data_IF_174317060966
#
_entry.id   IF_174317060966
#
_cell.length_a   1.000
_cell.length_b   1.000
_cell.length_c   1.000
_cell.angle_alpha   90.00
_cell.angle_beta   90.00
_cell.angle_gamma   90.00
#
_symmetry.space_group_name_H-M   'P 1'
#
loop_
_entity.id
_entity.type
_entity.pdbx_description
1 polymer ?
#
# COMPACT_ATOMS: atom_id res chain seq x y z
N UNK A 1 -13.71 -12.66 7.18
CA UNK A 1 -14.13 -13.94 6.59
C UNK A 1 -14.95 -13.79 5.74
N UNK A 2 -15.04 -13.02 4.86
CA UNK A 2 -16.62 -13.02 4.07
C UNK A 2 -16.67 -13.84 3.17
N UNK A 3 -15.97 -14.97 2.81
CA UNK A 3 -16.37 -16.28 2.48
C UNK A 3 -17.08 -17.39 2.87
N UNK A 4 -16.67 -17.60 4.34
CA UNK A 4 -17.85 -18.64 5.24
C UNK A 4 -18.66 -18.16 5.94
N UNK A 5 -19.82 -18.90 5.43
CA UNK A 5 -21.70 -18.86 5.76
C UNK A 5 -21.14 -18.17 7.29
N UNK A 6 -22.02 -16.88 7.87
CA UNK A 6 -21.83 -16.97 8.93
C UNK A 6 -22.74 -17.88 10.35
N UNK A 7 -22.47 -18.43 10.44
CA UNK A 7 -22.70 -19.95 11.58
C UNK A 7 -21.37 -19.93 12.49
N UNK A 8 -21.73 -20.61 13.12
CA UNK A 8 -20.77 -21.84 14.42
C UNK A 8 -20.20 -22.50 14.03
N UNK A 9 -21.01 -23.16 13.12
CA UNK A 9 -20.55 -24.48 12.28
C UNK A 9 -19.75 -24.33 10.68
N UNK A 10 -19.38 -22.92 10.47
CA UNK A 10 -18.64 -23.04 9.22
C UNK A 10 -17.37 -22.27 9.81
N UNK A 11 -16.09 -23.27 9.19
CA UNK A 11 -14.33 -23.05 9.33
C UNK A 11 -13.84 -23.13 8.35
N UNK A 12 -13.36 -22.02 8.73
CA UNK A 12 -11.72 -21.99 7.49
C UNK A 12 -10.74 -22.62 8.12
N UNK A 13 -10.26 -23.33 7.26
CA UNK A 13 -8.55 -24.07 7.64
C UNK A 13 -7.95 -23.45 6.43
N UNK A 14 -6.57 -23.21 6.82
CA UNK A 14 -5.54 -22.34 6.16
C UNK A 14 -4.47 -22.83 6.96
N UNK A 15 -3.37 -23.23 5.90
CA UNK A 15 -1.60 -23.15 6.06
C UNK A 15 -0.77 -22.03 5.57
N UNK A 16 0.19 -21.83 5.98
CA UNK A 16 1.04 -21.65 5.79
C UNK A 16 2.04 -22.22 4.53
N UNK A 17 2.31 -22.40 3.32
CA UNK A 17 3.34 -23.30 3.01
C UNK A 17 4.47 -22.50 2.35
N UNK A 18 4.50 -21.77 1.81
CA UNK A 18 5.45 -20.60 1.38
C UNK A 18 6.80 -20.38 2.13
N UNK A 19 6.26 -19.29 3.18
CA UNK A 19 6.95 -19.04 4.07
C UNK A 19 7.07 -19.39 5.48
N UNK A 20 6.62 -20.89 6.03
CA UNK A 20 6.03 -21.28 6.95
C UNK A 20 7.19 -20.63 8.01
N UNK A 21 8.66 -20.68 7.35
CA UNK A 21 10.02 -20.89 8.30
C UNK A 21 9.88 -18.74 8.82
N UNK A 22 9.06 -18.33 8.58
CA UNK A 22 9.05 -16.52 9.06
C UNK A 22 8.46 -16.87 10.09
N UNK A 23 7.39 -17.94 10.30
CA UNK A 23 6.42 -17.24 11.56
C UNK A 23 6.27 -18.28 12.67
N UNK A 24 6.48 -18.20 14.07
CA UNK A 24 6.51 -18.62 15.10
C UNK A 24 5.12 -19.62 15.54
N UNK A 25 4.38 -18.82 15.24
CA UNK A 25 2.52 -18.32 15.65
C UNK A 25 1.67 -17.97 14.65
N UNK A 26 0.56 -18.09 15.02
CA UNK A 26 -0.54 -17.22 14.03
C UNK A 26 -0.77 -16.13 14.54
N UNK A 27 -0.10 -14.91 15.49
CA UNK A 27 0.15 -13.95 15.49
C UNK A 27 1.37 -13.05 15.06
N UNK A 28 2.13 -13.88 14.91
CA UNK A 28 3.36 -13.73 13.84
C UNK A 28 3.07 -13.42 12.56
N UNK A 29 2.26 -14.67 12.09
CA UNK A 29 1.45 -14.37 10.71
C UNK A 29 0.42 -12.88 10.81
N UNK A 30 -0.23 -13.20 11.18
CA UNK A 30 -1.20 -12.02 11.70
C UNK A 30 -0.79 -10.51 11.41
N UNK A 31 0.58 -10.38 12.23
CA UNK A 31 0.86 -9.30 12.45
C UNK A 31 1.92 -8.84 11.30
N UNK A 32 2.19 -9.73 10.49
CA UNK A 32 2.95 -9.73 9.30
C UNK A 32 1.48 -9.28 8.16
N UNK A 33 1.00 -10.02 7.83
CA UNK A 33 0.13 -9.86 6.83
C UNK A 33 -1.55 -8.61 7.10
N UNK A 34 -1.53 -8.62 8.37
CA UNK A 34 -2.95 -7.78 8.58
C UNK A 34 -2.64 -6.94 9.77
N UNK A 35 -1.65 -6.63 10.33
CA UNK A 35 -1.00 -5.72 11.39
C UNK A 35 -1.81 -5.96 12.57
N UNK A 36 -1.96 -7.30 13.05
CA UNK A 36 -3.15 -7.83 13.82
C UNK A 36 -2.02 -8.76 14.91
N UNK A 37 -1.62 -8.33 16.10
CA UNK A 37 -0.61 -8.01 17.04
C UNK A 37 -1.42 -9.65 17.92
N UNK A 38 -2.42 -9.47 18.23
CA UNK A 38 -2.85 -10.61 19.43
C UNK A 38 -4.54 -11.19 18.52
N UNK A 39 -5.20 -11.96 19.17
CA UNK A 39 -6.55 -12.23 19.28
C UNK A 39 -7.57 -11.11 19.61
N UNK A 40 -7.78 -10.39 20.74
CA UNK A 40 -8.11 -8.98 21.29
C UNK A 40 -8.24 -8.67 19.67
N UNK A 41 -7.54 -8.20 19.06
CA UNK A 41 -7.45 -7.26 17.50
C UNK A 41 -7.80 -8.13 16.44
N UNK A 42 -7.91 -9.43 16.56
CA UNK A 42 -8.60 -9.89 15.65
C UNK A 42 -10.18 -9.97 15.83
N UNK A 43 -10.35 -10.51 16.81
CA UNK A 43 -12.11 -10.18 17.36
C UNK A 43 -12.62 -9.18 16.86
N UNK A 44 -11.61 -7.48 17.81
CA UNK A 44 -12.38 -6.27 17.02
C UNK A 44 -12.74 -5.95 15.31
N UNK A 45 -11.81 -6.35 15.30
CA UNK A 45 -11.51 -6.09 13.61
C UNK A 45 -12.08 -6.66 12.48
N UNK A 46 -12.18 -8.18 12.90
CA UNK A 46 -12.79 -9.21 11.65
C UNK A 46 -13.58 -10.14 12.73
N UNK A 47 -14.35 -10.58 13.78
CA UNK A 47 -15.01 -11.29 14.78
C UNK A 47 -14.64 -12.59 14.24
N UNK A 48 -13.45 -12.63 14.07
CA UNK A 48 -12.90 -14.20 13.65
C UNK A 48 -12.28 -14.32 14.82
N UNK A 49 -12.16 -16.12 15.50
CA UNK A 49 -11.43 -16.55 16.28
C UNK A 49 -10.81 -17.52 15.64
N UNK A 50 -9.57 -18.05 16.19
CA UNK A 50 -8.23 -18.79 16.21
C UNK A 50 -9.06 -20.24 17.03
N UNK A 51 -9.37 -21.23 16.23
CA UNK A 51 -9.83 -22.52 16.86
C UNK A 51 -8.83 -23.48 16.98
N UNK A 52 -7.53 -23.53 16.34
CA UNK A 52 -6.45 -24.21 16.12
C UNK A 52 -5.31 -23.12 15.86
N UNK A 53 -4.41 -23.35 16.82
CA UNK A 53 -3.29 -22.49 16.02
C UNK A 53 -1.80 -22.54 15.55
N UNK A 54 -2.11 -24.18 14.41
CA UNK A 54 -1.26 -24.66 14.14
C UNK A 54 -0.38 -25.63 15.05
N UNK A 55 1.27 -26.08 14.75
CA UNK A 55 1.57 -26.93 15.57
C UNK A 55 2.82 -26.50 15.99
N UNK A 56 3.01 -25.85 17.10
CA UNK A 56 4.07 -25.68 17.74
C UNK A 56 5.28 -26.43 17.81
N UNK A 57 4.69 -27.91 18.06
CA UNK A 57 6.36 -28.72 18.17
C UNK A 57 6.39 -29.14 16.75
N UNK A 58 6.05 -28.40 15.55
CA UNK A 58 6.94 -28.99 14.43
C UNK A 58 7.92 -27.47 13.99
N UNK A 59 9.12 -27.74 13.44
CA UNK A 59 9.81 -26.74 13.14
C UNK A 59 9.48 -25.86 12.28
N UNK A 60 8.08 -25.57 12.02
CA UNK A 60 7.62 -24.74 10.81
C UNK A 60 5.90 -24.73 11.15
N UNK A 61 5.61 -24.28 12.27
CA UNK A 61 4.31 -24.29 13.06
C UNK A 61 3.16 -24.28 12.00
N UNK A 62 3.16 -22.77 11.46
CA UNK A 62 2.70 -22.74 10.09
C UNK A 62 2.00 -23.62 9.30
N UNK A 63 2.95 -24.38 8.92
CA UNK A 63 3.03 -25.22 7.77
C UNK A 63 1.60 -26.62 7.66
N UNK A 64 1.68 -27.08 9.06
CA UNK A 64 0.59 -27.09 9.89
C UNK A 64 -0.93 -26.64 9.90
N UNK A 65 -2.36 -26.98 10.02
CA UNK A 65 -3.65 -25.92 9.74
C UNK A 65 -3.88 -25.06 11.07
N UNK A 66 -4.07 -23.94 10.06
CA UNK A 66 -4.83 -23.14 11.42
C UNK A 66 -6.43 -23.14 10.82
N UNK A 67 -6.77 -22.84 11.74
CA UNK A 67 -8.69 -22.86 11.83
C UNK A 67 -8.90 -21.69 12.65
N UNK A 68 -9.69 -21.05 11.90
CA UNK A 68 -10.97 -20.39 11.78
C UNK A 68 -12.33 -20.62 12.23
N UNK A 69 -12.89 -19.51 12.90
CA UNK A 69 -14.17 -19.55 13.16
C UNK A 69 -14.94 -17.70 13.16
N UNK A 70 -16.22 -17.73 12.79
CA UNK A 70 -16.80 -16.45 13.49
C UNK A 70 -16.84 -16.44 14.87
N UNK A 71 -16.28 -15.18 15.91
CA UNK A 71 -16.77 -15.55 17.17
C UNK A 71 -18.23 -15.70 17.74
N UNK A 72 -19.12 -14.64 16.96
CA UNK A 72 -20.38 -14.37 16.85
C UNK A 72 -21.28 -14.40 15.75
N UNK A 73 -21.56 -15.19 15.38
CA UNK A 73 -21.79 -15.23 13.97
C UNK A 73 -23.11 -14.35 13.47
N UNK A 74 -23.96 -14.47 14.83
CA UNK A 74 -25.21 -14.10 14.99
C UNK A 74 -25.72 -12.69 15.67
N UNK A 75 -24.89 -12.12 16.02
CA UNK A 75 -24.65 -10.61 16.84
C UNK A 75 -24.19 -9.74 16.69
N UNK A 76 -24.68 -8.65 16.41
CA UNK A 76 -23.86 -7.20 15.85
C UNK A 76 -23.37 -7.28 17.29
N UNK A 77 -22.04 -6.62 17.16
CA UNK A 77 -21.15 -6.25 17.81
C UNK A 77 -21.53 -4.76 18.05
N UNK A 78 -21.36 -4.69 19.95
CA UNK A 78 -21.72 -3.49 20.45
C UNK A 78 -20.52 -2.54 20.38
N UNK A 79 -20.69 -1.18 20.49
CA UNK A 79 -19.41 -0.21 19.93
C UNK A 79 -18.25 -0.38 20.78
N UNK A 80 -18.34 -1.09 22.10
CA UNK A 80 -17.65 -1.08 22.96
C UNK A 80 -16.89 -2.55 22.76
N UNK A 81 -16.82 -3.64 21.63
CA UNK A 81 -16.26 -4.70 21.12
C UNK A 81 -15.31 -4.14 20.27
N UNK A 82 -15.48 -2.69 19.73
CA UNK A 82 -14.93 -2.77 18.58
C UNK A 82 -13.45 -2.13 19.44
N UNK A 83 -12.65 -1.44 18.26
CA UNK A 83 -11.07 -0.66 18.48
C UNK A 83 -11.52 0.42 19.02
N UNK A 84 -11.01 1.47 20.33
CA UNK A 84 -11.12 2.52 20.10
C UNK A 84 -10.74 3.52 19.21
N UNK A 85 -11.27 4.23 18.83
CA UNK A 85 -10.72 5.63 17.71
C UNK A 85 -9.28 5.59 16.70
N UNK A 86 -8.69 5.76 18.58
CA UNK A 86 -7.30 6.40 18.54
C UNK A 86 -6.25 4.76 17.89
N UNK A 87 -6.89 3.63 18.36
CA UNK A 87 -6.33 2.91 18.15
C UNK A 87 -6.44 2.28 16.87
N UNK A 88 -7.60 2.23 16.67
CA UNK A 88 -8.43 1.91 14.98
C UNK A 88 -7.26 3.24 13.70
N UNK A 89 -7.43 4.36 14.39
CA UNK A 89 -6.78 5.17 13.58
C UNK A 89 -5.06 4.95 13.04
N UNK A 90 -4.85 4.42 14.27
CA UNK A 90 -2.98 4.20 14.32
C UNK A 90 -2.86 2.85 12.92
N UNK A 91 -4.31 1.49 13.55
CA UNK A 91 -4.06 0.61 12.61
C UNK A 91 -4.13 0.83 10.93
N UNK A 92 -5.13 1.89 10.77
CA UNK A 92 -5.43 1.95 9.47
C UNK A 92 -4.71 2.73 8.87
N UNK A 93 -4.03 4.20 9.35
CA UNK A 93 -2.63 4.27 8.85
C UNK A 93 -1.41 3.52 8.64
N UNK A 94 -0.98 3.04 9.40
CA UNK A 94 -0.10 1.58 9.48
C UNK A 94 -0.40 0.81 8.53
N UNK A 95 -1.63 0.01 8.36
CA UNK A 95 -2.34 -0.93 7.18
C UNK A 95 -2.35 -0.07 5.40
N UNK A 96 -2.26 1.14 5.46
CA UNK A 96 -2.38 2.05 4.13
C UNK A 96 -0.61 1.96 4.23
N UNK A 97 0.17 2.41 4.73
CA UNK A 97 1.62 2.46 4.66
C UNK A 97 2.12 0.70 4.52
N UNK A 98 1.85 0.06 4.98
CA UNK A 98 2.36 -1.35 4.92
C UNK A 98 2.27 -1.47 3.15
N UNK A 99 1.03 -1.78 2.53
CA UNK A 99 0.10 -1.89 1.54
C UNK A 99 1.05 -0.71 0.48
N UNK A 100 1.13 0.15 0.67
CA UNK A 100 1.87 1.74 -0.01
C UNK A 100 3.15 1.42 -0.06
N UNK A 101 4.16 1.19 0.83
CA UNK A 101 5.04 0.90 1.31
C UNK A 101 5.72 -0.32 1.79
N UNK A 102 5.56 -1.80 1.19
CA UNK A 102 6.37 -2.80 1.33
C UNK A 102 7.28 -2.58 2.22
N UNK A 103 8.09 -3.72 3.04
CA UNK A 103 9.33 -3.81 3.16
C UNK A 103 10.30 -4.49 2.09
N UNK A 104 11.48 -4.06 2.08
CA UNK A 104 12.34 -5.08 1.29
C UNK A 104 12.40 -6.02 1.31
N UNK A 105 12.37 -7.39 0.12
CA UNK A 105 12.78 -8.68 0.47
C UNK A 105 14.22 -9.03 -0.06
N UNK A 106 14.78 -9.79 0.81
CA UNK A 106 15.94 -10.85 0.06
C UNK A 106 15.12 -11.82 -1.06
N UNK A 107 15.18 -11.46 -2.14
CA UNK A 107 14.81 -12.39 -3.14
C UNK A 107 15.61 -13.76 -3.38
N UNK A 108 16.95 -13.60 -2.82
CA UNK A 108 18.09 -15.01 -3.02
C UNK A 108 17.56 -15.71 -1.82
N UNK A 109 16.74 -15.34 -0.27
CA UNK A 109 16.41 -16.43 0.34
C UNK A 109 14.85 -16.64 0.29
N UNK A 110 14.33 -17.34 -1.01
CA UNK A 110 13.17 -17.61 -1.58
C UNK A 110 11.98 -18.35 -0.70
N UNK A 111 12.72 -19.03 0.34
CA UNK A 111 11.55 -20.04 1.47
C UNK A 111 11.07 -18.71 2.13
N UNK A 112 11.98 -17.33 2.21
CA UNK A 112 12.28 -16.41 3.12
C UNK A 112 10.99 -15.43 2.30
N UNK A 113 10.61 -15.01 1.31
CA UNK A 113 10.09 -13.94 0.00
C UNK A 113 8.77 -13.89 0.98
N UNK A 114 8.07 -12.74 1.52
CA UNK A 114 6.59 -12.76 1.93
C UNK A 114 6.18 -11.93 0.39
N UNK A 115 5.38 -12.59 -0.20
CA UNK A 115 4.37 -11.49 -1.15
C UNK A 115 3.73 -10.76 -0.34
N UNK A 116 3.85 -9.63 -0.66
CA UNK A 116 2.78 -8.51 -1.30
C UNK A 116 1.78 -7.75 -1.87
N UNK A 117 0.89 -9.13 -2.82
CA UNK A 117 0.10 -9.10 -3.69
C UNK A 117 -0.82 -7.95 -3.91
N UNK A 118 -1.19 -7.34 -2.64
CA UNK A 118 -2.41 -6.68 -2.23
C UNK A 118 -1.90 -5.17 -2.70
N UNK A 119 -2.68 -4.30 -3.61
CA UNK A 119 -2.54 -3.01 -3.49
C UNK A 119 -3.33 -2.00 -2.98
N UNK A 120 -3.36 -0.90 -3.41
CA UNK A 120 -4.31 0.25 -2.27
C UNK A 120 -5.78 -0.08 -2.36
N UNK A 121 -6.46 -1.05 -3.36
CA UNK A 121 -7.93 -1.20 -3.91
C UNK A 121 -8.07 -2.22 -2.37
N UNK A 122 -7.17 -2.58 -1.82
CA UNK A 122 -7.74 -3.85 -0.76
C UNK A 122 -8.54 -2.72 0.62
N UNK A 123 -7.78 -1.62 0.56
CA UNK A 123 -8.60 -0.82 1.72
C UNK A 123 -10.10 -0.41 1.63
N UNK A 124 -10.50 -0.45 -0.03
CA UNK A 124 -11.67 -0.48 -0.01
C UNK A 124 -13.00 -1.04 0.16
N UNK A 125 -12.60 -2.40 -0.21
CA UNK A 125 -12.73 -3.44 0.69
C UNK A 125 -13.06 -3.25 1.70
N UNK A 126 -12.25 -3.58 2.51
CA UNK A 126 -11.60 -3.46 4.11
C UNK A 126 -12.75 -2.49 4.84
N UNK A 127 -13.35 -1.81 4.04
CA UNK A 127 -13.83 -0.38 4.50
C UNK A 127 -15.32 -0.56 4.71
N UNK A 128 -15.62 -1.67 3.41
CA UNK A 128 -17.15 -2.37 3.27
C UNK A 128 -17.15 -2.82 4.66
N UNK A 129 -16.42 -4.09 4.86
CA UNK A 129 -16.11 -4.67 5.70
C UNK A 129 -16.01 -4.40 7.24
N UNK A 130 -15.49 -3.39 7.46
CA UNK A 130 -15.49 -3.12 9.00
C UNK A 130 -16.78 -2.38 9.19
N UNK A 131 -17.48 -1.64 8.31
CA UNK A 131 -18.76 -0.95 8.12
C UNK A 131 -19.84 -2.38 8.22
N UNK A 132 -19.39 -3.30 8.13
CA UNK A 132 -20.70 -4.52 8.47
C UNK A 132 -20.31 -4.73 9.86
N UNK A 133 -19.05 -4.66 10.49
CA UNK A 133 -19.06 -4.90 11.65
C UNK A 133 -19.39 -3.83 12.95
N UNK A 134 -19.37 -2.51 12.15
CA UNK A 134 -20.37 -1.72 13.18
C UNK A 134 -19.19 -0.40 13.62
N UNK A 135 -18.36 -0.59 12.74
CA UNK A 135 -17.68 1.26 12.37
C UNK A 135 -17.92 1.65 11.68
N UNK A 136 -18.17 3.56 12.69
CA UNK A 136 -18.51 4.52 12.10
C UNK A 136 -17.91 5.04 10.37
N UNK A 137 -18.94 5.01 10.01
CA UNK A 137 -19.10 5.65 8.52
C UNK A 137 -17.99 6.95 8.83
N UNK A 138 -17.81 7.91 9.37
CA UNK A 138 -17.57 8.97 9.72
C UNK A 138 -16.09 8.42 10.05
N UNK A 139 -15.43 7.67 10.86
CA UNK A 139 -14.09 7.58 10.80
C UNK A 139 -13.45 6.89 9.32
N UNK A 140 -14.33 6.28 8.62
CA UNK A 140 -13.39 5.59 7.78
C UNK A 140 -13.17 6.71 6.42
N UNK A 141 -14.44 7.88 6.77
CA UNK A 141 -14.43 8.59 5.37
C UNK A 141 -13.38 9.83 5.80
N UNK A 142 -13.07 10.24 7.03
CA UNK A 142 -12.22 10.90 7.69
C UNK A 142 -10.61 10.74 6.93
N UNK A 143 -10.59 9.34 8.05
CA UNK A 143 -9.09 8.55 7.62
C UNK A 143 -8.85 8.49 5.75
N UNK A 144 -10.00 8.61 4.59
CA UNK A 144 -9.63 8.47 3.37
C UNK A 144 -9.31 10.10 3.03
N UNK A 145 -10.21 11.01 3.65
CA UNK A 145 -9.71 12.25 3.27
C UNK A 145 -8.43 12.75 3.79
N UNK A 146 -7.96 12.47 4.73
CA UNK A 146 -6.73 13.26 5.37
C UNK A 146 -5.62 12.24 4.03
N UNK A 147 -5.78 10.51 4.01
CA UNK A 147 -4.80 10.53 2.94
C UNK A 147 -4.28 11.09 1.81
N UNK A 148 -5.81 11.56 1.07
CA UNK A 148 -5.86 12.11 0.00
C UNK A 148 -5.38 13.52 -0.02
N UNK A 149 -5.93 13.97 1.17
CA UNK A 149 -5.19 15.46 1.68
C UNK A 149 -3.80 16.02 1.73
N UNK A 150 -3.45 14.80 1.98
CA UNK A 150 -2.10 14.66 3.13
C UNK A 150 -2.20 15.16 4.24
N UNK A 151 -2.65 14.95 5.01
CA UNK A 151 -3.24 15.27 6.46
C UNK A 151 -2.77 14.49 7.74
N UNK A 152 -2.50 13.15 7.26
CA UNK A 152 -2.26 12.01 7.67
C UNK A 152 -1.39 12.74 9.08
N UNK A 153 -1.77 12.54 10.35
CA UNK A 153 -0.91 12.44 11.49
C UNK A 153 -1.09 11.38 12.33
N UNK A 154 0.45 10.74 12.66
CA UNK A 154 0.05 8.95 12.88
C UNK A 154 1.23 8.88 14.00
N UNK A 155 1.19 8.29 15.17
CA UNK A 155 2.23 7.14 15.65
C UNK A 155 2.73 5.99 15.09
N UNK A 156 2.25 5.60 14.19
CA UNK A 156 2.64 4.50 13.25
C UNK A 156 3.84 5.02 11.92
N UNK A 157 4.64 4.06 11.56
CA UNK A 157 5.13 4.06 10.47
C UNK A 157 5.30 2.86 9.36
N UNK A 158 5.68 3.65 7.99
CA UNK A 158 5.95 2.25 7.32
C UNK A 158 6.85 1.26 8.32
N UNK A 159 6.31 -0.06 7.57
CA UNK A 159 7.15 -1.46 8.31
C UNK A 159 8.92 -1.29 8.04
N UNK A 160 9.47 -1.46 8.95
CA UNK A 160 10.73 -1.43 9.17
C UNK A 160 11.70 -2.94 9.11
N UNK A 161 11.05 -3.98 9.51
CA UNK A 161 11.66 -5.59 9.67
C UNK A 161 10.47 -6.41 8.75
N UNK A 162 11.02 -7.52 8.60
CA UNK A 162 10.27 -8.77 7.90
C UNK A 162 10.38 -9.81 8.63
N UNK A 163 10.13 -10.41 9.21
CA UNK A 163 8.33 -10.11 8.92
C UNK A 163 8.12 -9.23 10.16
N UNK A 164 7.11 -8.09 10.44
CA UNK A 164 6.79 -7.86 11.48
C UNK A 164 6.25 -8.69 12.58
N UNK A 165 6.77 -8.41 13.80
CA UNK A 165 6.27 -9.42 14.60
C UNK A 165 5.36 -8.35 15.45
N UNK A 166 4.36 -9.25 16.33
CA UNK A 166 3.46 -8.40 17.40
C UNK A 166 3.84 -7.50 18.06
N UNK A 167 5.36 -7.24 18.62
CA UNK A 167 5.95 -6.34 19.30
C UNK A 167 6.00 -5.14 18.38
N UNK A 168 6.47 -5.31 17.33
CA UNK A 168 7.11 -3.70 15.81
C UNK A 168 5.09 -3.04 15.72
N UNK A 169 4.41 -4.28 15.44
CA UNK A 169 2.80 -3.96 15.35
C UNK A 169 2.53 -2.72 16.56
N UNK A 170 2.34 -3.21 17.87
CA UNK A 170 2.45 -2.46 19.02
C UNK A 170 2.44 -1.49 19.03
N UNK A 171 4.24 -1.25 19.05
CA UNK A 171 5.15 -0.13 18.86
C UNK A 171 4.50 0.88 18.57
N UNK A 172 4.61 2.22 19.17
CA UNK A 172 3.96 3.77 19.04
C UNK A 172 5.43 4.80 18.65
N UNK A 173 5.56 5.12 17.47
CA UNK A 173 6.34 6.64 17.45
C UNK A 173 5.57 7.61 18.02
N UNK A 174 6.83 8.63 17.97
CA UNK A 174 6.38 10.02 17.89
C UNK A 174 5.23 10.41 16.84
N UNK A 175 3.68 11.36 17.93
CA UNK A 175 3.26 11.45 16.40
C UNK A 175 3.85 12.11 15.52
N UNK A 176 3.69 12.35 14.63
CA UNK A 176 4.29 13.29 13.18
C UNK A 176 3.62 13.24 12.02
N UNK A 177 3.31 14.26 11.39
CA UNK A 177 2.78 14.67 9.94
C UNK A 177 3.71 14.00 8.91
N UNK A 178 3.05 12.72 8.33
CA UNK A 178 3.69 11.39 7.49
C UNK A 178 2.65 12.17 5.79
N UNK A 179 4.07 12.07 5.25
CA UNK A 179 3.51 12.91 3.68
C UNK A 179 3.08 11.46 3.01
N UNK A 180 1.58 11.52 2.58
CA UNK A 180 0.73 11.10 1.62
C UNK A 180 0.93 11.50 0.42
N UNK A 181 1.01 12.30 -0.78
CA UNK A 181 1.15 13.17 -1.33
C UNK A 181 1.96 12.09 -2.65
N UNK A 182 2.65 11.12 -2.65
CA UNK A 182 2.65 10.35 -3.88
C UNK A 182 1.55 9.86 -4.05
N UNK A 183 1.36 8.93 -3.13
CA UNK A 183 -0.48 8.49 -2.88
C UNK A 183 -2.08 8.64 -3.19
N UNK A 184 -1.65 10.09 -3.17
CA UNK A 184 -2.84 10.76 -2.86
C UNK A 184 -3.77 10.69 -4.23
N UNK A 185 -3.16 10.81 -5.33
CA UNK A 185 -3.76 10.61 -6.27
C UNK A 185 -4.18 9.14 -6.60
N UNK A 186 -3.66 8.36 -6.56
CA UNK A 186 -4.36 6.43 -6.65
C UNK A 186 -5.35 6.81 -5.71
N UNK A 187 -5.09 7.14 -4.27
CA UNK A 187 -6.18 7.10 -3.28
C UNK A 187 -7.54 7.30 -3.92
N UNK A 188 -7.42 8.99 -4.31
CA UNK A 188 -8.42 9.74 -4.70
C UNK A 188 -9.19 9.27 -5.84
N UNK A 189 -8.28 8.93 -6.91
CA UNK A 189 -9.10 7.58 -7.97
C UNK A 189 -10.14 7.03 -7.57
N UNK A 190 -9.21 5.89 -6.83
CA UNK A 190 -9.73 4.45 -6.31
C UNK A 190 -11.24 5.17 -5.61
N UNK A 191 -11.17 6.01 -4.83
CA UNK A 191 -12.18 6.66 -4.05
C UNK A 191 -13.61 6.83 -4.98
N UNK A 192 -13.18 7.59 -6.14
CA UNK A 192 -14.63 7.47 -7.07
C UNK A 192 -14.68 6.51 -7.34
N UNK A 193 -13.88 5.27 -7.86
CA UNK A 193 -14.25 4.19 -8.63
C UNK A 193 -14.84 3.49 -7.74
N UNK A 194 -14.63 2.99 -6.45
CA UNK A 194 -15.23 2.37 -5.28
C UNK A 194 -16.41 2.86 -5.26
N UNK A 195 -16.49 4.11 -5.22
CA UNK A 195 -17.43 4.97 -4.52
C UNK A 195 -18.59 4.19 -4.35
N UNK A 196 -19.61 3.49 -5.33
CA UNK A 196 -20.79 2.46 -5.37
C UNK A 196 -20.36 1.63 -3.84
N UNK A 197 -19.34 0.88 -3.40
CA UNK A 197 -19.20 -0.17 -2.21
C UNK A 197 -18.72 0.84 -0.80
N UNK A 198 -18.93 2.63 -1.41
CA UNK A 198 -18.55 2.88 0.00
C UNK A 198 -20.04 3.12 0.97
N UNK A 199 -19.91 3.04 2.38
CA UNK A 199 -21.16 3.08 3.13
C UNK A 199 -21.25 4.91 3.19
N UNK A 200 -20.43 5.80 2.48
CA UNK A 200 -20.17 7.12 2.41
C UNK A 200 -20.15 8.11 1.76
N UNK A 201 -20.31 9.13 1.01
CA UNK A 201 -19.89 9.80 0.19
C UNK A 201 -18.61 10.69 0.51
N UNK A 202 -17.51 10.67 -0.10
CA UNK A 202 -16.34 11.48 -0.11
C UNK A 202 -16.81 13.14 -0.76
N UNK A 203 -16.75 13.83 -0.21
CA UNK A 203 -16.71 15.15 -0.60
C UNK A 203 -15.58 16.25 -0.62
N UNK A 204 -14.65 15.39 -0.51
CA UNK A 204 -12.99 16.21 -1.51
C UNK A 204 -12.94 16.41 -2.46
N UNK A 205 -12.53 18.25 -2.81
CA UNK A 205 -12.34 18.61 -4.03
C UNK A 205 -10.85 17.83 -4.75
N UNK A 206 -10.13 17.49 -3.93
CA UNK A 206 -8.85 16.47 -4.69
C UNK A 206 -9.62 14.54 -5.09
N UNK A 207 -10.99 14.69 -5.26
CA UNK A 207 -11.19 13.00 -5.30
C UNK A 207 -11.76 13.83 -6.90
N UNK A 208 -11.17 13.38 -8.01
CA UNK A 208 -11.77 13.63 -9.52
C UNK A 208 -13.00 13.32 -9.68
N UNK A 209 -13.77 13.71 -10.79
CA UNK A 209 -15.03 13.24 -11.43
C UNK A 209 -14.84 12.35 -12.48
N UNK A 210 -15.43 11.07 -12.27
CA UNK A 210 -15.97 9.91 -12.63
C UNK A 210 -15.78 10.26 -14.04
N UNK A 211 -16.35 11.56 -14.88
CA UNK A 211 -16.29 12.04 -16.16
C UNK A 211 -14.47 11.83 -16.81
N UNK A 212 -13.34 12.59 -15.77
CA UNK A 212 -12.42 13.17 -15.52
C UNK A 212 -11.33 11.69 -15.53
N UNK A 213 -12.08 10.11 -15.57
CA UNK A 213 -11.37 9.18 -15.18
C UNK A 213 -10.98 8.56 -16.45
N UNK A 214 -10.05 8.21 -16.83
CA UNK A 214 -9.66 7.25 -18.39
C UNK A 214 -8.37 6.25 -18.20
N UNK A 215 -8.32 5.58 -19.01
CA UNK A 215 -7.39 4.50 -19.40
C UNK A 215 -6.21 5.01 -19.89
N UNK A 216 -5.46 5.10 -19.18
CA UNK A 216 -3.82 5.83 -19.46
C UNK A 216 -3.21 3.89 -20.00
N UNK A 217 -2.49 4.55 -21.12
CA UNK A 217 -1.19 3.62 -21.50
C UNK A 217 -0.15 4.06 -21.53
N UNK A 218 1.11 3.78 -20.65
CA UNK A 218 2.51 3.67 -20.63
C UNK A 218 3.13 3.04 -20.95
N UNK A 219 4.25 3.52 -22.54
CA UNK A 219 4.92 2.76 -23.03
C UNK A 219 6.27 2.74 -22.57
N UNK A 220 7.20 1.43 -22.19
CA UNK A 220 7.98 1.82 -21.36
C UNK A 220 9.19 0.72 -22.10
N UNK A 221 9.54 0.84 -23.43
CA UNK A 221 10.36 -0.14 -24.36
C UNK A 221 11.86 -0.68 -23.37
N UNK A 222 12.19 -0.10 -22.96
CA UNK A 222 13.61 -0.05 -21.54
C UNK A 222 12.95 -1.08 -20.95
N UNK A 223 11.91 -1.45 -20.58
CA UNK A 223 11.60 -2.36 -19.33
C UNK A 223 12.77 -3.61 -19.40
N UNK A 224 13.79 -3.79 -18.99
CA UNK A 224 14.06 -5.08 -18.02
C UNK A 224 14.34 -5.43 -17.02
N UNK A 225 13.73 -6.89 -16.66
CA UNK A 225 13.96 -7.55 -15.18
C UNK A 225 14.46 -8.44 -15.14
N UNK A 226 15.72 -8.65 -14.78
CA UNK A 226 16.41 -9.39 -15.23
C UNK A 226 16.45 -11.04 -13.81
N UNK A 227 15.27 -10.66 -13.02
CA UNK A 227 14.99 -11.64 -12.00
C UNK A 227 13.75 -12.27 -12.30
N UNK A 228 13.69 -14.22 -12.18
CA UNK A 228 12.25 -14.29 -12.52
C UNK A 228 11.44 -14.27 -11.01
N UNK A 229 10.48 -14.25 -11.27
CA UNK A 229 9.13 -14.35 -10.02
C UNK A 229 9.12 -13.64 -8.85
N UNK A 230 8.09 -13.52 -7.70
CA UNK A 230 7.21 -12.54 -8.78
C UNK A 230 7.60 -11.40 -8.38
N UNK A 231 7.19 -10.26 -9.91
CA UNK A 231 7.58 -8.90 -9.57
C UNK A 231 6.05 -8.07 -9.40
N UNK A 232 5.91 -7.55 -8.06
CA UNK A 232 4.91 -6.59 -7.28
C UNK A 232 5.32 -5.09 -8.28
N UNK A 233 4.54 -4.90 -9.56
CA UNK A 233 5.07 -3.92 -10.15
C UNK A 233 4.34 -2.52 -9.73
N UNK A 234 4.60 -1.50 -9.93
CA UNK A 234 4.58 0.28 -9.70
C UNK A 234 4.75 0.81 -10.31
N UNK A 235 3.90 1.88 -11.15
CA UNK A 235 3.84 2.96 -11.66
C UNK A 235 4.89 4.14 -10.76
N UNK A 236 5.86 4.80 -11.29
CA UNK A 236 6.44 5.57 -10.19
C UNK A 236 7.03 6.99 -11.17
N UNK A 237 5.77 8.14 -11.42
CA UNK A 237 6.29 9.18 -11.66
C UNK A 237 6.99 10.25 -11.25
N UNK A 238 8.22 10.70 -11.73
CA UNK A 238 8.88 11.82 -10.83
C UNK A 238 9.21 13.21 -12.03
N UNK A 239 9.46 14.14 -11.44
CA UNK A 239 9.49 15.96 -11.98
C UNK A 239 10.85 15.98 -11.60
N UNK A 240 12.12 16.14 -12.75
CA UNK A 240 13.04 16.37 -12.59
C UNK A 240 13.70 17.83 -12.18
N UNK A 241 12.46 18.31 -12.09
CA UNK A 241 12.66 20.08 -11.40
C UNK A 241 12.83 19.96 -10.04
N UNK A 242 12.16 18.75 -9.45
CA UNK A 242 12.33 18.83 -8.00
C UNK A 242 13.46 17.21 -7.46
N UNK A 243 14.24 17.33 -8.46
CA UNK A 243 15.32 16.52 -8.77
C UNK A 243 16.69 17.12 -7.82
N UNK A 244 16.74 18.43 -7.80
CA UNK A 244 18.02 19.25 -7.62
C UNK A 244 18.71 19.70 -9.19
N UNK A 245 19.64 20.65 -9.13
CA UNK A 245 20.24 20.42 -10.48
C UNK A 245 21.72 19.16 -10.64
N UNK A 246 21.64 18.77 -11.45
CA UNK A 246 22.85 17.82 -12.40
C UNK A 246 24.45 18.12 -11.20
N UNK A 247 24.86 19.25 -10.58
CA UNK A 247 25.57 19.71 -10.82
C UNK A 247 25.45 19.57 -8.69
N UNK A 248 24.46 19.36 -8.30
CA UNK A 248 24.19 19.04 -6.74
C UNK A 248 24.03 17.87 -6.27
N UNK A 249 24.85 17.47 -5.20
CA UNK A 249 25.15 16.74 -4.89
C UNK A 249 23.62 15.66 -4.47
N UNK A 250 22.66 16.12 -4.19
CA UNK A 250 21.37 15.73 -4.03
C UNK A 250 20.85 15.12 -5.34
N UNK A 251 20.87 15.62 -6.11
CA UNK A 251 20.52 15.31 -7.62
C UNK A 251 20.94 13.51 -7.63
N UNK A 252 22.67 13.37 -7.84
CA UNK A 252 23.01 11.97 -7.56
C UNK A 252 22.37 11.06 -6.65
N UNK A 253 22.34 11.81 -5.53
CA UNK A 253 21.52 11.02 -4.29
C UNK A 253 20.27 10.64 -4.60
N UNK A 254 19.49 11.34 -5.68
CA UNK A 254 17.71 11.33 -5.74
C UNK A 254 17.49 10.13 -7.07
N UNK A 255 18.48 10.39 -7.85
CA UNK A 255 18.72 9.42 -9.00
C UNK A 255 18.92 8.11 -8.74
N UNK A 256 20.28 7.79 -8.00
CA UNK A 256 20.55 6.23 -7.21
C UNK A 256 19.97 5.71 -6.65
N UNK A 257 18.68 6.92 -5.39
CA UNK A 257 17.70 5.84 -5.02
C UNK A 257 16.86 5.87 -5.95
N UNK A 258 16.16 6.54 -6.44
CA UNK A 258 15.02 6.25 -7.61
C UNK A 258 15.37 4.70 -8.81
N UNK A 259 16.82 4.60 -8.78
CA UNK A 259 17.44 3.34 -9.59
C UNK A 259 17.32 2.52 -9.09
N UNK A 260 17.66 2.22 -7.31
CA UNK A 260 18.21 1.24 -6.47
C UNK A 260 17.33 1.07 -5.46
N UNK A 261 16.79 1.99 -4.81
CA UNK A 261 15.97 1.82 -3.57
C UNK A 261 15.25 3.37 -3.83
N UNK A 262 14.45 3.33 -4.19
CA UNK A 262 13.23 4.18 -4.53
C UNK A 262 12.02 4.42 -3.46
N UNK A 263 12.65 3.45 -2.25
CA UNK A 263 11.28 3.42 -1.44
C UNK A 263 12.14 4.29 -0.58
N UNK A 264 13.32 4.77 -0.41
CA UNK A 264 14.12 5.52 0.82
C UNK A 264 12.99 7.23 -0.03
N UNK A 265 12.95 7.32 -1.02
CA UNK A 265 12.27 9.17 -1.44
C UNK A 265 10.35 8.63 -0.96
N UNK A 266 10.36 7.53 -0.84
CA UNK A 266 8.68 7.80 -0.70
C UNK A 266 8.57 7.89 0.63
N UNK A 267 9.41 6.75 1.53
CA UNK A 267 8.69 6.69 2.68
C UNK A 267 9.43 8.26 3.74
N UNK A 268 8.16 8.60 4.44
CA UNK A 268 8.28 10.05 4.95
C UNK A 268 8.82 10.26 5.84
N UNK A 269 9.42 8.94 6.89
CA UNK A 269 9.77 8.77 8.04
C UNK A 269 11.64 8.54 7.88
N UNK A 270 11.88 8.13 6.60
CA UNK A 270 13.11 7.75 6.19
C UNK A 270 14.46 8.35 6.81
N UNK A 271 14.33 10.17 5.83
CA UNK A 271 15.19 10.62 6.19
C UNK A 271 15.42 11.13 7.64
N UNK A 272 14.10 10.87 8.63
CA UNK A 272 14.40 11.38 9.82
C UNK A 272 15.00 10.42 11.08
N UNK A 273 14.70 9.37 10.02
CA UNK A 273 14.34 8.34 11.52
C UNK A 273 15.60 7.10 10.77
N UNK A 274 16.32 6.81 9.89
CA UNK A 274 17.05 5.67 9.05
C UNK A 274 18.21 6.35 8.93
N UNK A 275 18.13 7.61 7.52
CA UNK A 275 19.24 7.88 6.97
C UNK A 275 19.03 9.74 6.69
N UNK A 276 19.53 9.87 7.68
CA UNK A 276 19.66 12.00 7.34
C UNK A 276 20.45 12.54 6.45
N UNK A 277 21.07 11.90 5.83
CA UNK A 277 21.30 12.43 3.90
C UNK A 277 20.11 12.44 3.23
N UNK A 278 18.74 11.90 3.60
CA UNK A 278 17.61 11.91 2.47
C UNK A 278 16.79 12.54 3.19
N UNK A 279 17.55 13.62 4.70
CA UNK A 279 16.42 14.68 4.85
C UNK A 279 16.54 16.07 4.63
N UNK A 280 15.97 17.19 4.73
CA UNK A 280 15.68 18.61 4.42
C UNK A 280 14.59 19.07 3.12
N UNK A 281 14.32 20.03 2.76
CA UNK A 281 13.76 21.02 1.92
C UNK A 281 13.26 19.95 0.76
N UNK A 282 14.53 19.88 -0.07
CA UNK A 282 15.03 19.28 -1.30
C UNK A 282 13.67 17.84 -1.62
N UNK A 283 14.15 17.30 -0.21
CA UNK A 283 13.66 15.40 -0.74
C UNK A 283 11.99 15.63 0.10
N UNK A 284 11.58 16.60 0.80
CA UNK A 284 10.07 17.00 1.39
C UNK A 284 9.45 17.50 0.15
N UNK A 285 9.68 18.42 -0.47
CA UNK A 285 9.40 19.09 -2.15
C UNK A 285 9.25 18.26 -2.97
N UNK A 286 10.31 17.36 -2.92
CA UNK A 286 10.14 16.13 -4.06
C UNK A 286 9.30 15.25 -4.06
N UNK A 287 9.16 14.63 -2.61
CA UNK A 287 8.15 13.52 -2.49
C UNK A 287 6.64 14.68 -2.41
N UNK A 288 6.40 15.38 -1.82
CA UNK A 288 5.34 16.43 -1.87
C UNK A 288 4.80 16.34 -3.36
N UNK A 289 5.82 17.30 -3.95
CA UNK A 289 5.06 18.00 -5.76
C UNK A 289 5.67 17.30 -6.49
N UNK A 290 7.12 16.39 -6.66
CA UNK A 290 7.74 15.81 -7.20
C UNK A 290 7.84 13.93 -7.99
N UNK A 291 6.45 13.11 -7.17
CA UNK A 291 6.55 11.91 -6.54
C UNK A 291 5.26 11.91 -7.09
N UNK A 292 4.42 10.92 -7.78
CA UNK A 292 3.39 10.35 -7.50
C UNK A 292 3.66 8.39 -8.16
N UNK A 293 3.15 7.95 -7.03
CA UNK A 293 2.62 6.68 -7.05
C UNK A 293 2.02 5.71 -7.09
N UNK A 294 1.63 4.65 -8.06
CA UNK A 294 0.58 3.94 -8.50
C UNK A 294 0.98 2.47 -8.65
N UNK A 295 -0.33 2.01 -7.49
CA UNK A 295 0.18 0.39 -7.51
C UNK A 295 -1.13 -0.09 -8.13
N UNK A 296 -2.07 0.08 -9.03
CA UNK A 296 -2.83 -0.24 -9.55
C UNK A 296 -2.76 -0.22 -11.51
N UNK A 297 -1.82 -0.69 -11.35
CA UNK A 297 -1.37 -0.60 -12.92
C UNK A 297 -1.66 -2.42 -13.84
N UNK A 298 -2.09 -2.68 -14.60
CA UNK A 298 -1.74 -3.61 -15.50
C UNK A 298 -0.63 -3.85 -16.30
N UNK A 299 1.01 -5.00 -16.01
CA UNK A 299 2.04 -4.94 -16.89
C UNK A 299 1.37 -5.73 -18.43
N UNK A 300 1.53 -5.69 -19.63
CA UNK A 300 1.44 -6.33 -20.78
C UNK A 300 3.34 -6.24 -21.08
N UNK A 301 3.81 -7.61 -21.22
CA UNK A 301 5.09 -7.90 -20.96
C UNK A 301 5.70 -8.03 -22.46
N UNK A 302 4.87 -8.63 -22.92
CA UNK A 302 5.11 -8.43 -24.91
C UNK A 302 4.76 -7.16 -25.08
N UNK A 303 4.16 -6.05 -25.66
CA UNK A 303 4.21 -4.42 -25.66
C UNK A 303 5.08 -3.44 -24.94
N UNK A 304 5.54 -4.44 -23.62
CA UNK A 304 5.99 -3.63 -22.93
C UNK A 304 5.28 -2.19 -22.70
N UNK A 305 3.75 -2.34 -22.51
CA UNK A 305 3.17 -0.89 -22.04
C UNK A 305 2.58 -1.23 -20.44
N UNK A 306 2.96 -0.49 -19.75
CA UNK A 306 1.44 -0.51 -18.43
C UNK A 306 0.24 0.28 -18.66
N UNK A 307 -0.82 -0.17 -17.98
CA UNK A 307 -2.16 0.68 -17.48
C UNK A 307 -2.63 0.88 -17.11
N UNK A 308 -3.07 2.07 -16.75
CA UNK A 308 -3.77 2.38 -15.12
C UNK A 308 -5.01 3.17 -15.87
N UNK A 309 -6.06 2.96 -14.46
CA UNK A 309 -7.00 4.20 -14.49
C UNK A 309 -6.52 5.57 -14.07
N UNK A 310 -6.35 6.97 -14.20
CA UNK A 310 -6.28 7.75 -14.13
C UNK A 310 -6.70 9.63 -14.44
N UNK A 311 -7.00 10.11 -13.46
CA UNK A 311 -7.81 11.55 -13.81
C UNK A 311 -6.41 12.01 -15.26
N UNK A 312 -7.43 12.90 -15.75
CA UNK A 312 -7.35 13.00 -16.85
C UNK A 312 -6.24 14.75 -16.84
N UNK A 313 -7.07 15.28 -15.56
CA UNK A 313 -6.27 16.73 -15.39
C UNK A 313 -5.23 16.25 -15.01
N UNK A 314 -4.71 15.37 -14.24
CA UNK A 314 -3.77 15.03 -13.55
C UNK A 314 -2.11 14.85 -14.49
N UNK A 315 -2.87 13.96 -15.81
CA UNK A 315 -1.65 13.67 -17.20
C UNK A 315 -1.60 14.66 -17.48
N UNK A 316 -2.51 15.42 -18.20
CA UNK A 316 -2.49 16.97 -18.67
C UNK A 316 -1.62 17.92 -17.71
N UNK A 317 -1.52 17.84 -16.46
CA UNK A 317 -1.17 18.41 -15.74
C UNK A 317 0.23 18.23 -15.85
N UNK A 318 1.02 16.99 -15.42
CA UNK A 318 1.83 16.70 -15.95
C UNK A 318 2.73 16.81 -16.91
N UNK A 319 1.69 16.72 -18.25
CA UNK A 319 2.04 16.89 -19.89
C UNK A 319 2.76 18.70 -20.01
N UNK A 320 1.50 19.16 -19.19
CA UNK A 320 1.86 20.72 -19.45
C UNK A 320 3.56 21.49 -18.91
N UNK A 321 3.52 21.09 -17.91
CA UNK A 321 4.54 20.84 -17.31
C UNK A 321 5.86 20.86 -18.48
N UNK A 322 5.81 20.39 -19.45
CA UNK A 322 6.67 20.07 -20.34
C UNK A 322 7.46 18.71 -20.40
N UNK A 323 8.70 18.62 -20.72
CA UNK A 323 9.65 17.23 -20.93
C UNK A 323 10.39 17.22 -18.83
N UNK A 324 9.32 17.57 -18.25
CA UNK A 324 9.93 17.92 -16.58
C UNK A 324 9.43 16.28 -16.29
N UNK A 325 8.29 15.79 -16.71
CA UNK A 325 8.16 14.82 -16.06
C UNK A 325 8.33 13.21 -16.82
N UNK A 326 8.89 12.04 -16.13
CA UNK A 326 9.48 11.12 -16.27
C UNK A 326 8.30 9.64 -15.53
N UNK A 327 7.85 8.69 -16.23
CA UNK A 327 7.11 7.70 -15.85
C UNK A 327 8.33 6.67 -16.07
N UNK A 328 8.04 5.59 -14.68
CA UNK A 328 8.99 4.53 -14.71
C UNK A 328 7.79 3.18 -13.84
N UNK A 329 8.70 2.18 -14.31
CA UNK A 329 8.01 0.75 -13.38
C UNK A 329 9.22 0.74 -12.35
N UNK A 330 8.91 0.19 -10.99
CA UNK A 330 9.68 -0.26 -10.03
C UNK A 330 8.95 -1.63 -9.60
N UNK A 331 9.69 -2.77 -8.93
CA UNK A 331 9.97 -3.38 -8.25
C UNK A 331 9.70 -3.37 -6.54
N UNK A 332 7.79 -3.15 -6.53
CA UNK A 332 7.61 -3.00 -5.00
C UNK A 332 8.81 -3.88 -3.86
N UNK A 333 9.09 -5.18 -4.45
CA UNK A 333 9.41 -6.42 -3.10
C UNK A 333 10.60 -5.85 -3.41
N UNK A 334 11.93 -5.41 -4.45
CA UNK A 334 12.77 -4.74 -3.88
C UNK A 334 13.38 -3.30 -4.27
N UNK A 335 12.31 -2.53 -4.45
CA UNK A 335 12.23 -0.85 -4.45
C UNK A 335 13.56 -0.63 -5.83
N UNK A 336 13.67 -1.82 -6.18
CA UNK A 336 14.64 -1.14 -7.44
C UNK A 336 13.34 -0.99 -8.86
N UNK A 337 14.24 -0.11 -10.05
CA UNK A 337 13.95 0.41 -11.15
C UNK A 337 14.20 -1.03 -12.30
N UNK A 338 12.88 -1.36 -12.69
CA UNK A 338 12.87 -2.37 -14.17
C UNK A 338 13.02 -1.89 -15.50
N UNK A 339 13.83 -1.05 -15.16
CA UNK A 339 14.34 -0.31 -16.34
C UNK A 339 16.18 0.93 -16.89
N UNK A 340 16.24 0.59 -18.12
CA UNK A 340 17.68 1.48 -18.15
C UNK A 340 17.50 2.63 -17.56
N UNK A 341 16.06 3.16 -18.60
CA UNK A 341 15.98 4.80 -18.31
C UNK A 341 14.89 4.97 -18.29
N UNK A 342 13.85 5.73 -17.79
CA UNK A 342 12.69 5.87 -17.93
C UNK A 342 12.08 6.55 -18.71
N UNK A 343 11.04 6.55 -19.31
CA UNK A 343 10.12 7.19 -20.25
C UNK A 343 10.06 8.79 -20.26
N UNK A 344 10.15 10.06 -20.86
CA UNK A 344 9.55 11.27 -21.02
C UNK A 344 7.76 11.11 -20.63
N UNK A 345 7.13 11.50 -20.22
CA UNK A 345 5.73 11.25 -19.95
C UNK A 345 4.72 12.06 -21.22
N UNK A 346 5.41 12.86 -21.62
CA UNK A 346 4.98 12.91 -22.85
C UNK A 346 4.98 12.43 -23.99
N UNK A 347 5.93 11.75 -24.07
CA UNK A 347 6.26 10.71 -25.20
C UNK A 347 5.60 8.93 -25.23
N UNK A 348 5.41 8.92 -23.87
CA UNK A 348 5.07 7.49 -23.40
C UNK A 348 3.50 7.17 -23.18
N UNK A 349 2.83 8.24 -22.57
CA UNK A 349 1.60 8.34 -22.49
C UNK A 349 0.40 8.62 -23.38
N UNK A 350 -0.65 7.67 -23.42
CA UNK A 350 -1.38 7.67 -24.51
C UNK A 350 -2.85 7.16 -23.78
N UNK A 351 -3.54 8.23 -24.21
CA UNK A 351 -5.42 7.99 -23.44
C UNK A 351 -5.90 7.15 -24.18
N UNK A 352 -6.62 6.61 -23.58
CA UNK A 352 -7.61 5.43 -24.18
C UNK A 352 -8.90 5.78 -23.74
N UNK A 353 -9.83 4.38 -23.45
CA UNK A 353 -11.41 4.77 -22.85
C UNK A 353 -11.56 5.54 -21.76
N UNK A 354 -12.86 6.34 -21.66
CA UNK A 354 -13.08 6.76 -20.22
C UNK A 354 -13.53 5.58 -19.76
N UNK A 355 -13.54 5.85 -18.24
CA UNK A 355 -14.03 4.92 -17.39
C UNK A 355 -15.80 5.55 -17.33
N UNK A 356 -16.78 4.25 -17.61
CA UNK A 356 -18.08 3.69 -17.61
C UNK A 356 -18.19 3.10 -15.78
N UNK A 357 -19.28 3.12 -15.46
CA UNK A 357 -19.53 2.68 -14.35
C UNK A 357 -20.57 1.09 -14.60
#
# INVERSE_FOLDING_TARGET
>A
MPIVRRSPAANLRANCLRNSDSFSDVEDYLSEYQLIPDVTTLKALTQVAVLVRGNTELPYPLADFTFYSWCQPTIKHDFSSLLPRKAFTKWFYALFFRLALPFEQDIFQHSKVIHSPLNLTILFRLITHLQTLGYPSHWMSELLNNIVENKVTTTARPPRTKPLRPADVRREYRSRHLCTSPFAQEMATLARLFQPLLPFSLNSTAIPSQKEIYKYHFSIPTYENHLPRPSNLMLIFFNNKYCGHPRDSCFEVIMKALKNDSRTLLDPSWGNEVDNTLKGFIFENLREKGLVAWSTCAWDIEKKVASAWMPESLIEGMQRDGKNWMVGIVRTDIWEATMGVPAYLEDAAAKREQWCA
#
